data_IF_137709023114
#
_entry.id   IF_137709023114
#
_cell.length_a   1.000
_cell.length_b   1.000
_cell.length_c   1.000
_cell.angle_alpha   90.00
_cell.angle_beta   90.00
_cell.angle_gamma   90.00
#
_symmetry.space_group_name_H-M   'P 1'
#
loop_
_entity.id
_entity.type
_entity.pdbx_description
1 polymer ?
#
# COMPACT_ATOMS: atom_id res chain seq x y z
N UNK A 1 4.97 2.30 9.03
CA UNK A 1 5.57 2.60 10.10
C UNK A 1 5.52 3.98 10.76
N UNK A 2 4.73 4.82 9.32
CA UNK A 2 5.28 6.12 9.58
C UNK A 2 4.43 6.85 10.74
N UNK A 3 5.09 7.94 11.39
CA UNK A 3 4.46 9.38 12.25
C UNK A 3 3.51 9.85 11.08
N UNK A 4 2.63 10.07 10.61
CA UNK A 4 2.16 11.11 10.01
C UNK A 4 1.36 12.47 10.68
N UNK A 5 0.81 12.37 11.70
CA UNK A 5 -0.06 13.06 12.15
C UNK A 5 0.06 12.65 13.65
N UNK A 6 0.72 13.66 14.27
CA UNK A 6 1.55 13.48 15.78
C UNK A 6 2.75 12.67 15.85
N UNK A 7 3.43 12.44 17.22
CA UNK A 7 4.50 12.14 17.54
C UNK A 7 4.70 10.66 17.28
N UNK A 8 3.16 10.08 17.12
CA UNK A 8 3.41 8.19 17.22
C UNK A 8 3.33 7.50 16.03
N UNK A 9 3.92 6.69 15.62
CA UNK A 9 3.18 5.52 14.56
C UNK A 9 2.12 5.75 14.40
N UNK A 10 1.63 5.31 12.92
CA UNK A 10 -0.44 5.16 12.80
C UNK A 10 -0.57 3.80 13.49
N UNK A 11 0.19 3.15 13.80
CA UNK A 11 -0.07 1.60 14.08
C UNK A 11 -0.08 1.57 15.63
N UNK A 12 0.50 2.25 16.05
CA UNK A 12 0.55 2.68 17.51
C UNK A 12 -0.79 3.11 17.86
N UNK A 13 -1.15 4.41 17.41
CA UNK A 13 -2.34 5.32 17.45
C UNK A 13 -3.69 4.43 17.21
N UNK A 14 -3.64 3.64 16.38
CA UNK A 14 -4.60 2.48 16.07
C UNK A 14 -4.61 1.48 17.29
N UNK A 15 -3.68 1.05 17.84
CA UNK A 15 -3.72 0.06 19.26
C UNK A 15 -4.34 0.78 20.45
N UNK A 16 -3.75 2.18 20.57
CA UNK A 16 -4.16 2.57 21.89
C UNK A 16 -5.56 3.02 21.52
N UNK A 17 -6.06 3.62 20.06
CA UNK A 17 -7.62 3.98 20.45
C UNK A 17 -8.67 2.82 20.34
N UNK A 18 -7.96 1.89 20.57
CA UNK A 18 -9.46 0.57 21.31
C UNK A 18 -9.27 0.49 22.59
N UNK A 19 -8.16 1.54 23.28
CA UNK A 19 -8.59 1.26 24.88
C UNK A 19 -8.37 0.10 25.48
N UNK A 20 -9.18 0.17 26.29
CA UNK A 20 -10.20 -0.90 27.36
C UNK A 20 -11.28 -2.29 26.52
N UNK A 21 -11.80 -1.44 25.29
CA UNK A 21 -12.56 -2.03 24.55
C UNK A 21 -12.21 -3.30 24.03
N UNK A 22 -11.29 -3.46 23.38
CA UNK A 22 -10.00 -4.58 23.16
C UNK A 22 -8.97 -4.81 23.98
N UNK A 23 -8.42 -5.57 25.24
CA UNK A 23 -7.52 -5.31 25.88
C UNK A 23 -6.35 -5.71 25.40
N UNK A 24 -5.10 -5.71 25.42
CA UNK A 24 -3.88 -5.84 24.56
C UNK A 24 -4.14 -7.26 24.04
N UNK A 25 -4.45 -8.58 25.00
CA UNK A 25 -4.14 -10.24 24.75
C UNK A 25 -5.45 -10.49 24.11
N UNK A 26 -6.25 -9.39 23.58
CA UNK A 26 -7.35 -9.86 22.68
C UNK A 26 -7.16 -9.38 21.26
N UNK A 27 -5.83 -8.42 20.97
CA UNK A 27 -5.85 -7.66 20.03
C UNK A 27 -5.08 -8.96 19.03
N UNK A 28 -4.77 -8.88 17.93
CA UNK A 28 -4.46 -9.36 17.29
C UNK A 28 -3.89 -8.34 15.54
N UNK A 29 -2.57 -8.22 15.31
CA UNK A 29 -1.90 -7.91 13.98
C UNK A 29 -1.52 -8.55 13.00
N UNK A 30 -2.50 -8.80 11.88
CA UNK A 30 -2.10 -9.60 10.60
C UNK A 30 -1.20 -8.59 9.54
N UNK A 31 -0.44 -8.54 9.01
CA UNK A 31 0.67 -7.81 8.48
C UNK A 31 1.47 -8.82 7.55
N UNK A 32 2.60 -8.01 5.99
CA UNK A 32 3.53 -8.71 5.71
C UNK A 32 4.76 -9.27 6.58
N UNK A 33 4.59 -10.69 6.86
CA UNK A 33 6.02 -11.18 7.61
C UNK A 33 7.18 -10.57 7.66
N UNK A 34 7.89 -9.63 6.56
CA UNK A 34 8.45 -8.75 6.83
C UNK A 34 8.64 -7.38 7.50
N UNK A 35 7.18 -7.56 8.29
CA UNK A 35 6.64 -6.12 9.05
C UNK A 35 6.81 -6.65 10.48
N UNK A 36 7.04 -7.55 10.76
CA UNK A 36 6.40 -8.60 12.37
C UNK A 36 7.34 -7.99 13.23
N UNK A 37 8.67 -8.15 12.75
CA UNK A 37 10.04 -7.51 14.26
C UNK A 37 9.71 -5.80 14.29
N UNK A 38 9.44 -5.24 13.39
CA UNK A 38 8.67 -3.72 13.48
C UNK A 38 7.67 -3.31 14.00
N UNK A 39 6.59 -4.20 13.93
CA UNK A 39 5.29 -4.43 14.56
C UNK A 39 5.56 -4.49 16.13
N UNK A 40 6.06 -5.22 16.11
CA UNK A 40 6.59 -5.79 17.51
C UNK A 40 7.07 -4.88 18.56
N UNK A 41 8.24 -4.36 17.88
CA UNK A 41 9.24 -3.12 18.87
C UNK A 41 8.34 -1.71 18.80
N UNK A 42 6.80 -1.52 17.93
CA UNK A 42 6.11 -0.70 18.20
C UNK A 42 5.11 -0.96 18.89
N UNK A 43 4.18 -2.34 19.55
CA UNK A 43 3.83 -2.56 20.20
C UNK A 43 3.93 -3.85 20.79
N UNK A 44 4.70 -3.24 22.10
CA UNK A 44 5.67 -4.57 22.83
C UNK A 44 5.01 -4.78 24.14
N UNK A 45 3.56 -4.42 24.37
CA UNK A 45 2.41 -4.54 25.33
C UNK A 45 1.98 -5.63 23.99
N UNK A 46 1.56 -6.16 22.74
CA UNK A 46 1.15 -7.30 21.94
C UNK A 46 1.65 -8.92 22.80
N UNK A 47 0.97 -9.50 22.73
CA UNK A 47 2.30 -11.15 22.59
C UNK A 47 2.57 -11.37 20.82
N UNK A 48 3.85 -11.93 21.27
CA UNK A 48 4.26 -12.17 19.93
C UNK A 48 3.68 -13.17 19.16
N UNK A 49 2.61 -14.53 19.84
CA UNK A 49 1.55 -14.89 18.96
C UNK A 49 0.24 -13.72 18.41
N UNK A 50 0.25 -13.22 18.06
CA UNK A 50 -0.77 -12.03 17.77
C UNK A 50 -0.47 -11.11 17.34
N UNK A 51 0.83 -11.67 16.74
CA UNK A 51 1.49 -10.70 15.63
C UNK A 51 1.63 -12.06 14.51
N UNK A 52 0.91 -11.56 12.88
CA UNK A 52 0.94 -12.85 12.46
C UNK A 52 1.44 -11.79 10.90
N UNK A 53 2.54 -13.02 10.37
CA UNK A 53 3.30 -12.67 9.47
C UNK A 53 2.80 -12.89 8.30
N UNK A 54 1.93 -12.52 7.36
CA UNK A 54 1.67 -13.07 5.64
C UNK A 54 3.00 -13.31 4.68
N UNK A 55 2.74 -14.15 4.40
CA UNK A 55 4.27 -14.51 3.78
C UNK A 55 4.20 -13.92 1.92
N UNK A 56 3.21 -13.54 1.49
CA UNK A 56 3.11 -12.54 0.84
C UNK A 56 1.77 -11.52 0.80
N UNK A 57 1.54 -10.71 -0.05
CA UNK A 57 0.54 -10.06 -0.47
C UNK A 57 -1.11 -10.77 -1.14
N UNK A 58 -2.09 -10.81 -0.19
CA UNK A 58 -3.83 -11.19 -1.04
C UNK A 58 -4.75 -10.46 -0.70
N UNK A 59 -4.63 -9.61 0.02
CA UNK A 59 -5.50 -8.18 0.00
C UNK A 59 -6.23 -8.44 0.87
N UNK A 60 -7.27 -7.81 1.34
CA UNK A 60 -7.91 -8.14 2.41
C UNK A 60 -8.78 -9.84 2.95
N UNK A 61 -9.39 -9.86 2.13
CA UNK A 61 -10.17 -10.68 2.12
C UNK A 61 -9.41 -12.18 2.93
N UNK A 62 -7.90 -12.80 2.66
CA UNK A 62 -7.47 -13.75 2.85
C UNK A 62 -6.74 -13.43 4.51
N UNK A 63 -6.35 -12.43 4.95
CA UNK A 63 -6.29 -11.80 5.81
C UNK A 63 -6.81 -11.84 7.25
N UNK A 64 -8.23 -11.11 6.78
CA UNK A 64 -9.27 -10.86 7.32
C UNK A 64 -9.97 -13.13 7.88
N UNK A 65 -10.10 -13.74 6.58
CA UNK A 65 -10.60 -14.72 6.62
C UNK A 65 -9.11 -16.07 7.88
N UNK A 66 -8.50 -15.22 7.80
CA UNK A 66 -7.09 -16.33 8.75
C UNK A 66 -7.05 -15.70 10.47
N UNK A 67 -7.31 -14.10 10.37
CA UNK A 67 -8.06 -13.81 11.27
C UNK A 67 -9.07 -14.44 12.23
N UNK A 68 -10.25 -14.37 11.35
CA UNK A 68 -11.51 -15.49 12.11
C UNK A 68 -11.06 -16.84 12.33
N UNK A 69 -10.42 -17.38 11.19
CA UNK A 69 -10.23 -19.32 11.75
C UNK A 69 -8.66 -19.06 12.86
N UNK A 70 -8.27 -18.37 13.31
CA UNK A 70 -7.36 -18.15 14.29
C UNK A 70 -8.29 -17.71 15.53
N UNK A 71 -8.99 -16.89 15.70
CA UNK A 71 -10.47 -16.61 16.24
C UNK A 71 -10.80 -17.89 16.82
N UNK A 72 -12.21 -18.60 15.85
CA UNK A 72 -12.77 -19.38 15.83
C UNK A 72 -12.13 -20.60 16.56
N UNK A 73 -11.13 -21.12 15.55
CA UNK A 73 -10.25 -22.76 15.72
C UNK A 73 -9.19 -22.42 17.53
N UNK A 74 -7.85 -21.90 17.30
CA UNK A 74 -7.14 -21.67 17.54
C UNK A 74 -7.06 -21.05 18.81
N UNK A 75 -8.16 -19.99 19.17
CA UNK A 75 -8.20 -19.29 20.50
C UNK A 75 -9.84 -20.01 21.15
N UNK A 76 -10.15 -21.01 20.34
CA UNK A 76 -11.71 -21.44 20.49
C UNK A 76 -12.65 -20.76 20.51
N UNK A 77 -13.04 -19.72 19.77
CA UNK A 77 -13.60 -18.65 20.32
C UNK A 77 -15.10 -18.32 18.64
N UNK A 78 -15.69 -19.02 17.65
CA UNK A 78 -16.34 -19.33 17.22
C UNK A 78 -17.34 -18.31 17.13
N UNK A 79 -17.83 -17.89 17.89
CA UNK A 79 -19.28 -16.89 18.22
C UNK A 79 -18.00 -15.41 18.72
N UNK A 80 -16.67 -15.72 18.68
CA UNK A 80 -15.91 -14.17 18.98
C UNK A 80 -16.24 -12.74 18.34
N UNK A 81 -17.06 -12.01 18.84
CA UNK A 81 -16.92 -10.52 18.04
C UNK A 81 -15.65 -9.67 17.43
N UNK A 82 -15.19 -9.65 16.52
CA UNK A 82 -14.29 -8.64 15.74
C UNK A 82 -14.47 -7.55 15.19
N UNK A 83 -14.00 -6.79 15.76
CA UNK A 83 -13.59 -5.41 15.41
C UNK A 83 -12.31 -5.26 14.25
N UNK A 84 -12.45 -5.10 13.11
CA UNK A 84 -11.52 -5.12 12.12
C UNK A 84 -11.38 -3.53 11.46
N UNK A 85 -9.96 -3.46 11.27
CA UNK A 85 -10.14 -2.09 11.09
C UNK A 85 -8.53 -1.37 10.58
N UNK A 86 -8.19 -1.11 8.98
CA UNK A 86 -7.06 -0.26 9.14
C UNK A 86 -5.69 0.00 9.90
N UNK A 87 -4.57 -0.31 10.05
CA UNK A 87 -3.44 0.26 11.04
C UNK A 87 -3.10 1.52 10.42
N UNK A 88 -3.66 2.18 9.54
CA UNK A 88 -3.05 3.66 8.55
C UNK A 88 -4.24 4.52 8.80
N UNK A 89 -5.24 4.13 9.39
CA UNK A 89 -6.20 5.90 9.49
C UNK A 89 -5.95 6.41 10.53
N UNK A 90 -6.23 7.80 10.10
CA UNK A 90 -6.25 8.67 11.64
C UNK A 90 -7.58 9.16 11.92
N UNK A 91 -8.19 8.42 13.61
CA UNK A 91 -9.43 8.69 14.17
C UNK A 91 -9.12 9.51 15.07
N UNK A 92 -9.79 10.37 15.54
CA UNK A 92 -10.06 11.61 16.48
C UNK A 92 -10.73 10.93 17.63
N UNK A 93 -10.50 11.59 18.93
CA UNK A 93 -11.42 11.38 20.06
C UNK A 93 -11.43 9.58 19.98
N UNK A 94 -10.80 9.09 20.69
CA UNK A 94 -10.83 7.16 20.87
C UNK A 94 -11.84 7.04 22.26
N UNK A 95 -12.84 8.06 22.49
CA UNK A 95 -13.91 7.59 23.85
C UNK A 95 -14.65 7.60 22.53
N UNK A 96 -14.75 8.53 21.59
CA UNK A 96 -15.96 8.68 20.65
C UNK A 96 -16.27 7.09 19.83
N UNK A 97 -15.09 7.02 19.49
CA UNK A 97 -14.71 5.07 18.42
C UNK A 97 -15.25 4.28 19.27
N UNK A 98 -14.11 4.29 20.26
CA UNK A 98 -15.06 3.53 21.45
C UNK A 98 -16.39 3.62 22.08
N UNK A 99 -17.29 4.32 21.68
CA UNK A 99 -18.70 3.80 22.31
C UNK A 99 -19.22 3.34 20.92
N UNK A 100 -18.93 3.80 20.03
CA UNK A 100 -19.49 3.11 18.41
C UNK A 100 -19.04 2.17 18.33
N UNK A 101 -17.74 1.61 18.42
CA UNK A 101 -17.61 0.19 18.58
C UNK A 101 -18.22 -0.78 19.10
N UNK A 102 -18.56 -0.39 20.73
CA UNK A 102 -19.45 -1.12 21.99
C UNK A 102 -20.93 -1.35 21.46
N UNK A 103 -21.57 -0.27 20.67
CA UNK A 103 -22.41 0.02 19.81
C UNK A 103 -22.84 -1.12 18.61
N UNK A 104 -21.28 -1.12 17.85
CA UNK A 104 -22.02 -2.25 16.82
C UNK A 104 -21.52 -3.51 17.22
N UNK A 105 -20.72 -3.98 18.12
CA UNK A 105 -20.66 -4.94 19.24
C UNK A 105 -22.17 -5.55 19.83
N UNK A 106 -22.81 -4.29 20.47
CA UNK A 106 -24.23 -4.61 20.48
C UNK A 106 -25.33 -5.03 19.27
N UNK A 107 -25.18 -4.26 18.30
CA UNK A 107 -25.91 -4.68 17.58
C UNK A 107 -25.58 -6.24 16.88
N UNK A 108 -24.42 -6.17 16.98
CA UNK A 108 -24.16 -8.00 16.08
C UNK A 108 -24.33 -9.00 17.31
N UNK A 109 -24.50 -8.51 18.57
CA UNK A 109 -25.37 -9.91 19.49
C UNK A 109 -26.33 -9.63 19.62
N UNK A 110 -27.61 -8.18 19.22
CA UNK A 110 -28.80 -8.14 18.97
C UNK A 110 -29.45 -9.41 17.86
N UNK A 111 -28.03 -9.18 16.59
CA UNK A 111 -28.50 -10.02 15.44
C UNK A 111 -27.05 -11.09 15.05
N UNK A 112 -27.00 -12.13 15.74
CA UNK A 112 -25.30 -12.99 15.18
C UNK A 112 -24.92 -12.66 13.58
N UNK A 113 -25.77 -12.79 12.73
CA UNK A 113 -25.33 -13.03 11.35
C UNK A 113 -25.28 -11.52 10.59
N UNK A 114 -25.18 -10.52 11.80
CA UNK A 114 -25.55 -9.19 10.77
C UNK A 114 -23.73 -8.51 10.99
N UNK A 115 -23.66 -8.01 10.03
CA UNK A 115 -22.26 -7.51 9.44
C UNK A 115 -22.36 -5.71 10.03
N UNK A 116 -21.62 -5.24 10.85
CA UNK A 116 -21.61 -3.78 11.24
C UNK A 116 -20.47 -3.53 10.14
N UNK A 117 -20.75 -2.00 9.19
CA UNK A 117 -19.63 -1.01 8.90
C UNK A 117 -19.40 0.29 9.84
N UNK A 118 -18.71 0.82 9.61
CA UNK A 118 -18.59 2.55 10.27
C UNK A 118 -18.79 3.75 8.85
N UNK A 119 -19.86 4.62 8.69
CA UNK A 119 -20.27 4.91 7.05
C UNK A 119 -19.81 6.57 7.71
N UNK A 120 -18.87 6.87 6.90
CA UNK A 120 -18.36 8.67 7.32
C UNK A 120 -19.11 9.45 6.26
N UNK A 121 -19.50 10.49 6.69
CA UNK A 121 -20.58 11.50 5.16
C UNK A 121 -19.43 12.19 4.92
N UNK A 122 -19.69 11.58 3.27
CA UNK A 122 -19.05 12.34 2.30
C UNK A 122 -18.97 14.12 1.90
N UNK A 123 -17.81 14.22 2.17
CA UNK A 123 -17.73 16.28 2.52
C UNK A 123 -17.38 16.62 0.71
N UNK A 124 -17.05 15.69 -0.07
CA UNK A 124 -16.51 15.92 -1.90
C UNK A 124 -17.13 14.33 -2.47
N UNK A 125 -17.00 14.30 -3.64
CA UNK A 125 -16.89 13.39 -4.22
C UNK A 125 -15.80 12.47 -4.64
N UNK A 126 -15.01 11.35 -3.67
CA UNK A 126 -14.23 11.07 -3.91
C UNK A 126 -14.07 9.90 -5.01
N UNK A 127 -13.73 9.85 -5.77
CA UNK A 127 -13.42 8.32 -6.56
C UNK A 127 -12.71 7.29 -6.29
N UNK A 128 -11.86 7.60 -4.77
CA UNK A 128 -11.22 6.52 -4.37
C UNK A 128 -11.68 5.24 -3.27
N UNK A 129 -12.68 6.14 -3.30
CA UNK A 129 -13.35 5.10 -1.84
C UNK A 129 -14.79 4.67 -2.14
N UNK A 130 -15.11 3.51 -1.42
CA UNK A 130 -16.11 2.99 -1.56
C UNK A 130 -17.44 3.55 -0.91
N UNK A 131 -19.00 3.24 -1.37
CA UNK A 131 -19.27 4.11 -1.04
C UNK A 131 -20.87 2.84 -0.58
N UNK A 132 -21.29 3.86 0.20
CA UNK A 132 -22.39 2.92 0.90
C UNK A 132 -23.92 3.65 1.02
N UNK A 133 -24.70 2.92 0.81
CA UNK A 133 -26.10 3.75 0.38
C UNK A 133 -27.09 3.33 1.73
N UNK A 134 -27.60 3.83 2.35
CA UNK A 134 -28.05 4.04 3.62
C UNK A 134 -29.75 3.35 3.82
N UNK A 135 -30.45 2.59 3.84
CA UNK A 135 -31.89 2.60 3.64
C UNK A 135 -32.13 2.82 4.77
N UNK A 136 -33.58 1.96 5.64
CA UNK A 136 -34.20 2.66 6.56
C UNK A 136 -33.56 2.77 8.28
N UNK A 137 -33.77 3.23 8.68
CA UNK A 137 -33.27 3.71 10.30
C UNK A 137 -33.44 2.18 11.08
N UNK A 138 -32.18 1.74 11.81
CA UNK A 138 -32.26 0.64 12.66
C UNK A 138 -33.60 1.44 13.98
N UNK A 139 -34.52 0.21 14.00
CA UNK A 139 -35.89 0.71 15.16
C UNK A 139 -34.88 0.76 17.01
N UNK A 140 -33.92 0.05 16.91
CA UNK A 140 -32.97 -0.04 17.89
C UNK A 140 -31.57 -0.32 17.56
N UNK A 141 -30.89 0.81 17.80
CA UNK A 141 -29.91 0.97 16.76
C UNK A 141 -28.76 0.64 18.11
N UNK A 142 -29.13 0.20 19.41
CA UNK A 142 -28.10 -0.05 20.21
C UNK A 142 -27.18 0.81 20.52
N UNK A 143 -27.27 2.18 20.53
CA UNK A 143 -26.61 3.58 21.36
C UNK A 143 -27.11 4.34 20.59
N UNK A 144 -25.93 5.32 20.63
CA UNK A 144 -26.23 7.17 20.87
C UNK A 144 -25.67 7.56 19.20
N UNK A 145 -25.16 6.65 18.63
CA UNK A 145 -24.79 7.21 16.89
C UNK A 145 -26.30 6.39 16.04
N UNK A 146 -26.65 6.80 14.98
CA UNK A 146 -27.69 6.56 14.62
C UNK A 146 -27.00 5.29 13.40
N UNK A 147 -27.92 4.31 12.83
CA UNK A 147 -27.41 2.99 12.71
C UNK A 147 -28.66 3.02 11.46
N UNK A 148 -28.29 2.55 10.83
CA UNK A 148 -29.08 2.07 9.03
C UNK A 148 -28.73 0.96 8.64
N UNK A 149 -29.78 0.49 7.81
CA UNK A 149 -29.40 -0.89 6.79
C UNK A 149 -29.08 -0.47 5.92
N UNK A 150 -28.46 -1.30 5.18
CA UNK A 150 -27.40 -0.89 3.91
C UNK A 150 -28.29 -1.36 3.06
N UNK A 151 -28.82 -0.74 2.00
CA UNK A 151 -29.42 -0.80 0.43
C UNK A 151 -28.21 -1.45 -0.49
N UNK A 152 -27.41 -1.18 -0.68
CA UNK A 152 -25.78 -1.36 -1.32
C UNK A 152 -24.54 -1.23 -1.16
N UNK A 153 -23.56 -1.68 -1.23
CA UNK A 153 -22.64 -1.47 -1.54
C UNK A 153 -21.69 -1.10 -3.08
N UNK A 154 -20.56 0.17 -3.49
CA UNK A 154 -20.05 0.81 -4.41
C UNK A 154 -19.31 0.88 -4.32
N UNK A 155 -17.91 -0.12 -4.54
CA UNK A 155 -16.32 0.13 -4.47
C UNK A 155 -16.14 1.17 -6.14
N UNK A 156 -15.45 2.57 -5.31
CA UNK A 156 -14.65 3.21 -6.34
C UNK A 156 -15.41 3.39 -7.61
N UNK A 157 -16.19 4.34 -7.18
CA UNK A 157 -17.22 4.67 -8.37
C UNK A 157 -16.75 5.89 -9.35
N UNK A 158 -17.06 5.86 -10.53
CA UNK A 158 -16.45 7.10 -11.35
C UNK A 158 -16.82 9.00 -10.79
N UNK A 159 -16.25 9.33 -11.24
CA UNK A 159 -16.29 11.29 -10.71
C UNK A 159 -18.11 11.58 -11.00
N UNK A 160 -18.44 11.04 -12.18
CA UNK A 160 -19.91 11.51 -11.76
C UNK A 160 -20.50 10.82 -11.03
N UNK A 161 -21.21 9.66 -11.01
CA UNK A 161 -21.35 8.59 -9.92
C UNK A 161 -20.88 9.34 -8.58
N UNK A 162 -20.21 9.71 -8.35
CA UNK A 162 -19.17 10.01 -6.69
C UNK A 162 -20.37 11.47 -6.86
N UNK A 163 -20.36 12.29 -7.64
CA UNK A 163 -20.96 13.54 -7.43
C UNK A 163 -22.79 13.24 -7.20
N UNK A 164 -22.95 12.49 -8.29
CA UNK A 164 -24.38 12.29 -7.75
C UNK A 164 -24.67 11.58 -6.34
N UNK A 165 -23.71 10.59 -5.91
CA UNK A 165 -23.97 10.15 -4.59
C UNK A 165 -23.67 11.08 -3.20
N UNK A 166 -22.84 12.02 -3.44
CA UNK A 166 -22.72 13.16 -2.63
C UNK A 166 -23.75 13.73 -2.69
N UNK A 167 -24.52 14.54 -3.65
CA UNK A 167 -25.58 15.06 -4.12
C UNK A 167 -27.19 14.45 -3.18
N UNK A 168 -27.15 13.30 -3.77
CA UNK A 168 -28.14 12.09 -2.74
C UNK A 168 -28.41 12.62 -1.05
N UNK A 169 -27.39 12.64 -0.58
CA UNK A 169 -27.22 12.75 0.78
C UNK A 169 -27.68 11.48 1.58
N UNK A 170 -27.61 10.25 0.97
CA UNK A 170 -28.02 8.80 1.86
C UNK A 170 -27.12 8.17 1.62
N UNK A 171 -26.00 8.65 1.05
CA UNK A 171 -24.49 7.67 0.95
C UNK A 171 -23.46 8.12 1.82
N UNK A 172 -22.50 7.36 2.39
CA UNK A 172 -21.82 7.10 3.30
C UNK A 172 -20.43 6.62 2.29
N UNK A 173 -19.16 7.08 2.89
CA UNK A 173 -18.11 6.57 2.34
C UNK A 173 -17.77 5.51 3.68
N UNK A 174 -17.40 3.91 2.68
CA UNK A 174 -16.62 3.48 3.59
C UNK A 174 -15.43 3.65 3.86
N UNK A 175 -15.48 3.60 5.97
CA UNK A 175 -14.79 3.58 6.64
C UNK A 175 -13.28 2.37 6.48
N UNK A 176 -13.85 1.07 6.00
CA UNK A 176 -13.17 -0.18 5.35
C UNK A 176 -12.84 -0.91 7.42
N UNK A 177 -13.56 0.07 8.23
CA UNK A 177 -14.19 -0.94 9.66
C UNK A 177 -15.25 -1.43 9.64
N UNK A 178 -15.17 -2.77 10.08
CA UNK A 178 -15.84 -4.11 10.33
C UNK A 178 -16.17 -4.35 11.69
N UNK A 179 -17.33 -5.02 12.05
CA UNK A 179 -17.74 -5.52 13.30
C UNK A 179 -18.51 -6.59 12.74
N UNK A 180 -18.35 -7.83 13.34
CA UNK A 180 -19.11 -9.31 12.94
C UNK A 180 -18.59 -10.55 13.74
N UNK A 181 -19.24 -11.39 14.11
CA UNK A 181 -19.14 -12.96 15.00
C UNK A 181 -17.75 -13.34 13.77
N UNK A 182 -16.78 -14.14 14.19
CA UNK A 182 -15.87 -15.12 13.48
C UNK A 182 -16.57 -16.06 12.56
N UNK A 183 -17.84 -16.72 13.34
CA UNK A 183 -18.36 -17.17 12.26
C UNK A 183 -19.18 -17.04 11.46
N UNK A 184 -19.82 -15.74 11.31
CA UNK A 184 -20.70 -15.07 10.45
C UNK A 184 -19.72 -14.83 8.87
N UNK A 185 -17.98 -14.17 9.29
CA UNK A 185 -17.73 -13.57 7.97
C UNK A 185 -16.69 -15.17 7.51
N UNK A 186 -16.63 -16.21 8.20
CA UNK A 186 -16.56 -17.72 7.84
C UNK A 186 -17.55 -18.52 7.11
N UNK A 187 -18.94 -17.82 7.56
CA UNK A 187 -20.05 -18.69 6.69
C UNK A 187 -20.02 -17.80 5.51
N UNK A 188 -19.95 -16.15 5.20
CA UNK A 188 -19.74 -15.77 4.00
C UNK A 188 -18.58 -15.94 3.46
N UNK A 189 -17.23 -16.47 3.86
CA UNK A 189 -16.78 -16.18 2.68
C UNK A 189 -16.29 -18.14 2.45
N UNK A 190 -16.99 -19.11 3.00
CA UNK A 190 -17.50 -20.44 2.93
C UNK A 190 -18.03 -20.63 1.05
N UNK A 191 -19.45 -19.36 1.42
CA UNK A 191 -20.08 -19.40 -0.15
C UNK A 191 -19.62 -18.52 -0.94
N UNK A 192 -19.01 -17.63 -0.49
CA UNK A 192 -18.14 -16.47 -1.67
C UNK A 192 -16.83 -17.06 -2.51
N UNK A 193 -16.05 -17.49 -1.08
CA UNK A 193 -14.52 -17.77 -1.31
C UNK A 193 -14.18 -19.03 -1.20
N UNK A 194 -14.80 -20.07 -0.90
CA UNK A 194 -14.49 -21.38 -1.03
C UNK A 194 -13.29 -22.40 -1.02
N UNK A 195 -12.39 -21.68 -1.98
CA UNK A 195 -10.54 -22.14 -2.28
C UNK A 195 -10.14 -21.68 -1.67
N UNK A 196 -10.43 -19.92 -0.92
CA UNK A 196 -9.81 -19.44 -0.19
C UNK A 196 -9.91 -19.99 1.25
N UNK A 197 -10.77 -19.84 1.54
CA UNK A 197 -11.40 -20.63 2.64
C UNK A 197 -10.72 -22.31 3.19
N UNK A 198 -10.56 -23.33 2.11
CA UNK A 198 -9.94 -24.19 2.58
C UNK A 198 -8.29 -24.15 2.09
N UNK A 199 -7.77 -23.14 1.75
CA UNK A 199 -6.27 -23.02 2.05
C UNK A 199 -6.62 -22.73 3.45
N UNK A 200 -6.95 -21.38 3.87
CA UNK A 200 -6.75 -20.86 5.46
C UNK A 200 -6.97 -22.14 6.19
N UNK A 201 -7.74 -22.84 6.05
CA UNK A 201 -8.28 -24.26 6.65
C UNK A 201 -7.17 -24.90 7.14
N UNK A 202 -6.36 -25.01 6.22
CA UNK A 202 -5.32 -26.14 6.11
C UNK A 202 -4.33 -25.35 7.00
N UNK A 203 -3.58 -23.74 6.61
CA UNK A 203 -3.08 -23.19 7.50
C UNK A 203 -3.39 -23.22 8.79
N UNK A 204 -4.57 -22.91 9.46
CA UNK A 204 -5.13 -23.42 11.10
C UNK A 204 -5.02 -24.55 11.18
N UNK A 205 -5.38 -25.16 10.43
CA UNK A 205 -5.37 -26.77 11.16
C UNK A 205 -3.50 -27.36 11.18
N UNK A 206 -2.68 -27.20 10.61
CA UNK A 206 -1.30 -27.51 10.66
C UNK A 206 -0.81 -26.07 11.74
N UNK A 207 -1.46 -24.92 12.47
CA UNK A 207 -0.52 -23.70 13.11
C UNK A 207 0.21 -24.09 14.37
N UNK A 208 -0.17 -25.41 14.80
CA UNK A 208 0.63 -25.21 16.41
C UNK A 208 1.69 -26.49 16.09
N UNK A 209 1.88 -27.03 14.77
CA UNK A 209 2.43 -28.22 14.38
C UNK A 209 3.95 -27.61 13.74
N UNK A 210 5.03 -28.92 13.90
CA UNK A 210 6.74 -28.46 13.36
C UNK A 210 6.63 -28.19 11.83
N UNK A 211 5.42 -28.45 10.78
CA UNK A 211 5.14 -28.28 9.91
C UNK A 211 3.90 -26.85 9.40
N UNK A 212 4.07 -26.38 10.19
CA UNK A 212 2.72 -25.18 10.13
C UNK A 212 3.52 -24.00 9.31
N UNK A 213 5.14 -23.54 10.01
CA UNK A 213 5.56 -22.57 8.89
C UNK A 213 5.61 -22.70 7.28
N UNK A 214 5.56 -24.09 7.11
CA UNK A 214 5.61 -24.16 5.56
C UNK A 214 4.52 -24.50 5.13
N UNK A 215 3.49 -25.15 5.57
CA UNK A 215 1.95 -25.33 5.21
C UNK A 215 1.74 -23.33 4.87
N UNK A 216 1.79 -22.84 5.85
CA UNK A 216 1.42 -21.62 5.98
C UNK A 216 1.85 -20.47 4.56
N UNK A 217 3.73 -20.59 4.35
CA UNK A 217 3.94 -20.41 2.99
C UNK A 217 3.66 -20.89 1.99
N UNK A 218 3.56 -22.32 1.72
CA UNK A 218 2.77 -22.76 0.58
C UNK A 218 1.37 -23.09 -0.14
N UNK A 219 -0.01 -22.61 1.23
CA UNK A 219 -1.01 -22.78 1.27
C UNK A 219 -1.60 -21.36 0.98
N UNK A 220 -0.81 -20.51 1.58
CA UNK A 220 -1.48 -18.80 1.63
C UNK A 220 -0.36 -18.41 0.15
N UNK A 221 0.56 -18.98 -0.48
CA UNK A 221 1.19 -18.33 -1.89
C UNK A 221 -0.13 -18.97 -2.81
N UNK A 222 -0.92 -19.98 -3.07
CA UNK A 222 -1.42 -20.62 -3.64
C UNK A 222 -2.99 -19.89 -3.82
N UNK A 223 -3.31 -18.85 -2.41
CA UNK A 223 -4.56 -18.28 -2.68
C UNK A 223 -4.62 -17.12 -3.74
N UNK A 224 -5.28 -17.09 -4.32
CA UNK A 224 -6.19 -15.42 -5.39
C UNK A 224 -6.43 -14.36 -4.75
N UNK A 225 -5.42 -13.51 -4.66
CA UNK A 225 -6.12 -12.15 -3.47
C UNK A 225 -7.21 -11.35 -3.97
N UNK A 226 -7.91 -11.19 -2.70
CA UNK A 226 -9.32 -10.29 -3.10
C UNK A 226 -9.41 -9.75 -1.32
N UNK A 227 -10.09 -8.67 -2.11
CA UNK A 227 -10.46 -7.53 -0.98
C UNK A 227 -12.03 -8.09 -0.29
N UNK A 228 -12.14 -7.87 0.78
CA UNK A 228 -13.12 -8.31 1.41
C UNK A 228 -14.62 -7.55 0.75
N UNK A 229 -14.13 -5.91 0.72
CA UNK A 229 -15.59 -5.30 0.10
C UNK A 229 -16.35 -5.91 -0.93
N UNK A 230 -15.01 -6.59 -2.40
CA UNK A 230 -15.51 -7.40 -2.86
C UNK A 230 -15.74 -8.52 -2.75
N UNK A 231 -15.42 -9.80 -1.97
CA UNK A 231 -15.49 -11.29 -1.31
C UNK A 231 -16.83 -10.92 -0.88
N UNK A 232 -17.25 -10.27 0.10
CA UNK A 232 -18.51 -10.15 0.47
C UNK A 232 -19.15 -9.08 0.83
N UNK A 233 -18.46 -8.41 0.82
CA UNK A 233 -19.55 -7.02 1.59
C UNK A 233 -20.45 -6.45 -0.03
N UNK A 234 -20.17 -6.25 -1.14
CA UNK A 234 -21.50 -6.31 -2.38
C UNK A 234 -22.02 -7.62 -2.36
N UNK A 235 -22.28 -8.00 -1.52
CA UNK A 235 -23.03 -9.26 -1.42
C UNK A 235 -23.50 -9.51 -0.67
N UNK A 236 -23.36 -9.55 0.98
CA UNK A 236 -24.06 -9.52 2.41
C UNK A 236 -25.23 -8.38 1.67
N UNK A 237 -26.62 -9.65 2.74
CA UNK A 237 -27.91 -9.19 2.72
C UNK A 237 -27.78 -8.60 4.09
N UNK A 238 -27.37 -8.54 5.32
CA UNK A 238 -27.22 -8.26 6.24
C UNK A 238 -26.35 -7.36 7.17
N UNK A 239 -26.10 -6.40 6.36
CA UNK A 239 -25.61 -5.52 6.53
C UNK A 239 -26.39 -3.98 7.53
N UNK A 240 -25.41 -3.44 8.24
CA UNK A 240 -25.59 -2.39 8.94
C UNK A 240 -24.57 -1.14 9.04
N UNK A 241 -25.29 0.13 8.82
CA UNK A 241 -23.91 1.22 8.89
C UNK A 241 -24.24 1.62 10.36
N UNK A 242 -23.22 2.04 10.93
CA UNK A 242 -23.45 3.11 11.73
C UNK A 242 -22.60 4.78 11.06
N UNK A 243 -23.34 5.38 10.88
CA UNK A 243 -23.04 6.67 11.00
C UNK A 243 -21.94 7.02 11.55
N UNK A 244 -20.66 7.66 11.54
CA UNK A 244 -19.44 7.40 12.32
C UNK A 244 -19.82 8.52 12.88
N UNK A 245 -19.56 8.83 14.69
CA UNK A 245 -19.67 9.76 15.16
C UNK A 245 -18.41 10.16 15.14
N UNK A 246 -17.17 9.69 14.74
CA UNK A 246 -15.95 10.57 15.16
C UNK A 246 -15.38 11.41 13.89
N UNK A 247 -14.36 11.98 14.02
CA UNK A 247 -13.58 11.85 12.68
C UNK A 247 -12.75 10.84 12.23
N UNK A 248 -12.95 10.98 10.88
CA UNK A 248 -11.85 9.75 10.26
C UNK A 248 -11.29 10.57 9.03
N UNK A 249 -9.69 10.02 8.46
CA UNK A 249 -9.29 10.44 7.53
C UNK A 249 -8.44 8.71 7.24
N UNK A 250 -8.34 8.54 6.02
CA UNK A 250 -7.51 7.35 5.56
C UNK A 250 -6.34 7.64 5.28
N UNK A 251 -5.47 8.69 5.08
CA UNK A 251 -4.51 9.41 4.68
C UNK A 251 -4.14 8.91 3.37
N UNK A 252 -4.60 9.02 2.39
CA UNK A 252 -4.36 8.13 0.84
C UNK A 252 -3.92 8.86 0.30
N UNK A 253 -3.30 9.83 0.54
CA UNK A 253 -2.33 10.47 -0.34
C UNK A 253 -1.51 11.93 1.03
N UNK A 254 -0.61 12.28 0.21
CA UNK A 254 -0.09 13.35 1.02
C UNK A 254 -1.04 14.91 0.99
N UNK A 255 -2.18 14.89 -0.29
CA UNK A 255 -3.46 15.80 -0.13
C UNK A 255 -4.12 15.75 1.30
N UNK A 256 -3.89 14.94 1.83
CA UNK A 256 -4.63 14.57 3.29
C UNK A 256 -4.12 15.16 4.36
N UNK A 257 -2.98 15.80 4.40
CA UNK A 257 -1.90 16.67 5.58
C UNK A 257 -2.56 17.54 5.68
N UNK A 258 -3.07 18.87 4.62
CA UNK A 258 -3.18 20.29 4.63
C UNK A 258 -4.80 20.55 5.37
N UNK A 259 -5.08 18.98 4.95
CA UNK A 259 -7.04 18.77 5.99
C UNK A 259 -6.49 18.72 7.42
N UNK A 260 -5.43 17.80 8.13
CA UNK A 260 -5.65 17.65 9.25
C UNK A 260 -4.75 18.54 9.81
N UNK A 261 -3.41 19.00 9.11
CA UNK A 261 -2.62 19.85 10.02
C UNK A 261 -2.76 21.13 9.60
N UNK A 262 -3.65 21.87 9.04
CA UNK A 262 -3.73 23.11 8.42
C UNK A 262 -2.90 23.64 6.83
N UNK A 263 -2.66 25.00 6.98
CA UNK A 263 -2.23 25.55 5.99
C UNK A 263 -2.12 26.99 6.12
N UNK A 264 -0.85 27.23 6.30
CA UNK A 264 -0.76 29.05 6.22
C UNK A 264 -1.30 29.76 5.26
N UNK A 265 -1.30 30.93 5.42
CA UNK A 265 -1.82 32.30 4.84
C UNK A 265 -1.57 31.79 3.19
N UNK A 266 -0.09 31.63 2.70
CA UNK A 266 -0.12 30.72 1.50
C UNK A 266 -0.31 29.70 0.77
N UNK A 267 -0.99 28.88 1.59
CA UNK A 267 -2.01 27.56 1.57
C UNK A 267 -0.60 26.31 1.40
N UNK A 268 0.49 26.64 2.15
CA UNK A 268 1.68 25.71 2.51
C UNK A 268 1.05 24.95 3.98
N UNK A 269 1.24 23.39 4.04
CA UNK A 269 1.15 22.73 5.00
C UNK A 269 3.13 22.30 5.64
N UNK A 270 3.58 23.16 6.53
CA UNK A 270 4.59 22.87 7.00
C UNK A 270 4.56 22.18 8.01
N UNK A 271 5.85 20.44 7.90
CA UNK A 271 5.76 19.75 9.29
C UNK A 271 7.37 20.04 9.56
N UNK A 272 7.94 21.04 10.30
CA UNK A 272 9.48 20.59 10.60
C UNK A 272 9.90 22.12 10.39
N UNK A 273 11.28 22.10 10.20
CA UNK A 273 11.75 23.64 10.11
C UNK A 273 11.78 24.00 8.42
N UNK A 274 11.38 24.99 8.22
CA UNK A 274 11.26 25.36 6.68
C UNK A 274 11.49 26.82 6.67
N UNK A 275 12.45 27.30 5.42
CA UNK A 275 12.33 28.61 5.01
C UNK A 275 12.17 29.04 3.66
N UNK A 276 10.94 29.33 3.59
CA UNK A 276 10.17 29.38 1.89
C UNK A 276 10.38 30.58 1.65
N UNK A 277 10.52 30.98 0.51
CA UNK A 277 10.80 32.45 -0.05
C UNK A 277 10.25 32.00 -1.74
N UNK A 278 8.88 32.85 -1.85
CA UNK A 278 7.73 32.49 -2.99
C UNK A 278 7.42 31.21 -3.41
N UNK A 279 6.80 30.65 -1.68
CA UNK A 279 6.60 29.11 -1.93
C UNK A 279 4.95 29.37 -1.09
N UNK A 280 4.15 28.32 -2.29
CA UNK A 280 2.71 28.66 -2.14
C UNK A 280 2.05 27.35 -2.45
N UNK A 281 1.17 27.00 -1.50
CA UNK A 281 0.32 25.61 -2.17
C UNK A 281 1.28 24.24 -1.86
N UNK A 282 2.23 24.28 -0.94
CA UNK A 282 3.09 23.67 -0.82
C UNK A 282 3.42 22.55 0.00
N UNK A 283 3.82 21.30 0.04
CA UNK A 283 3.73 20.73 1.18
C UNK A 283 5.10 20.10 1.54
N UNK A 284 5.64 20.58 2.93
CA UNK A 284 6.93 20.01 3.13
C UNK A 284 7.05 19.44 4.87
N UNK A 285 7.48 18.63 4.53
CA UNK A 285 7.82 17.73 5.64
C UNK A 285 9.56 17.40 6.05
N UNK A 286 10.16 17.55 6.78
CA UNK A 286 11.36 17.42 7.68
C UNK A 286 11.10 16.91 8.79
N UNK A 287 12.24 16.62 9.59
CA UNK A 287 13.05 16.35 10.81
C UNK A 287 13.36 17.55 10.95
N UNK A 288 13.37 17.23 12.80
CA UNK A 288 13.73 18.88 13.58
C UNK A 288 15.23 19.62 13.71
N UNK A 289 15.57 18.49 13.11
CA UNK A 289 17.36 18.77 12.81
C UNK A 289 17.69 19.15 11.61
N UNK A 290 16.06 19.34 10.44
CA UNK A 290 17.13 19.54 9.05
C UNK A 290 16.33 20.75 8.50
N UNK A 291 16.50 21.74 8.03
CA UNK A 291 16.16 22.68 7.40
C UNK A 291 15.72 22.69 5.74
N UNK A 292 14.74 22.33 5.59
CA UNK A 292 13.94 22.52 4.29
C UNK A 292 14.18 24.27 3.47
N UNK A 293 14.61 24.46 2.67
CA UNK A 293 14.31 25.61 1.59
C UNK A 293 13.98 25.48 0.69
N UNK A 294 12.89 26.31 0.17
CA UNK A 294 12.25 26.39 -0.94
C UNK A 294 12.35 27.63 -1.43
N UNK A 295 12.54 27.88 -3.09
CA UNK A 295 12.98 28.96 -3.61
C UNK A 295 11.96 29.17 -4.96
N UNK A 296 10.85 29.90 -5.12
CA UNK A 296 9.61 30.09 -6.35
C UNK A 296 9.25 28.53 -6.58
N UNK A 297 8.56 28.20 -5.13
CA UNK A 297 7.80 27.04 -6.01
C UNK A 297 6.18 26.83 -5.61
N UNK A 298 5.64 26.31 -6.43
CA UNK A 298 4.53 26.40 -6.20
C UNK A 298 3.64 24.86 -6.43
N UNK A 299 2.77 24.62 -5.66
CA UNK A 299 2.15 22.83 -5.96
C UNK A 299 2.68 22.15 -5.65
N UNK A 300 3.81 22.07 -5.02
CA UNK A 300 4.45 21.07 -5.34
C UNK A 300 4.09 20.16 -3.66
N UNK A 301 4.83 18.68 -3.86
CA UNK A 301 5.02 18.24 -2.61
C UNK A 301 7.00 18.11 -2.17
N UNK A 302 6.90 18.69 -1.25
CA UNK A 302 8.68 18.45 -1.07
C UNK A 302 8.28 17.75 0.50
N UNK A 303 8.97 16.45 0.00
CA UNK A 303 9.19 15.45 1.63
C UNK A 303 10.43 14.77 1.05
N UNK A 304 11.73 14.49 1.95
CA UNK A 304 12.37 13.88 2.78
C UNK A 304 12.01 12.88 3.75
N UNK A 305 12.10 11.48 3.75
CA UNK A 305 12.10 10.93 4.75
C UNK A 305 13.09 9.79 5.26
N UNK A 306 13.65 10.57 6.23
CA UNK A 306 14.97 9.94 6.48
C UNK A 306 14.37 8.70 7.90
N UNK A 307 15.02 7.42 7.49
CA UNK A 307 14.63 6.70 8.88
C UNK A 307 16.09 6.33 9.48
N UNK A 308 16.79 6.87 10.52
CA UNK A 308 18.12 6.81 10.94
C UNK A 308 18.16 5.44 11.58
N UNK A 309 19.23 4.69 10.92
CA UNK A 309 19.14 3.80 11.73
C UNK A 309 20.30 4.47 12.49
N UNK A 310 20.86 3.45 13.75
CA UNK A 310 21.50 4.06 14.66
C UNK A 310 22.67 4.59 14.46
N UNK A 311 23.30 5.32 15.64
CA UNK A 311 24.52 6.11 15.58
C UNK A 311 25.72 4.86 16.31
N UNK A 312 26.11 3.63 15.57
CA UNK A 312 27.13 3.08 16.37
C UNK A 312 28.68 3.98 16.43
N UNK A 313 29.22 4.60 17.25
CA UNK A 313 30.53 5.55 17.07
C UNK A 313 31.80 3.81 16.80
N UNK A 314 32.54 4.12 16.01
CA UNK A 314 33.73 3.20 16.06
C UNK A 314 34.84 4.44 15.16
N UNK A 315 36.10 4.51 16.01
CA UNK A 315 37.28 4.81 15.38
C UNK A 315 37.79 4.48 14.48
N UNK A 316 38.31 5.50 13.37
CA UNK A 316 39.31 4.90 12.27
C UNK A 316 40.74 4.54 12.49
N UNK A 317 41.15 3.61 12.15
CA UNK A 317 42.62 3.77 12.18
C UNK A 317 42.87 2.39 11.33
N UNK A 318 44.21 2.95 9.93
CA UNK A 318 44.55 2.17 8.69
C UNK A 318 44.75 0.66 8.95
N UNK A 319 44.59 -0.24 8.41
CA UNK A 319 46.20 -0.34 7.24
C UNK A 319 45.71 -1.23 5.71
N UNK A 320 46.90 -0.87 5.04
CA UNK A 320 47.16 -1.83 4.09
C UNK A 320 46.08 -2.00 2.75
N UNK A 321 47.02 -2.13 1.42
CA UNK A 321 46.66 -2.55 0.24
C UNK A 321 46.55 -3.87 0.32
N UNK A 322 45.27 -4.30 -0.38
CA UNK A 322 45.47 -5.52 -1.25
C UNK A 322 44.39 -5.11 -2.89
N UNK A 323 45.15 -5.63 -3.91
CA UNK A 323 44.27 -5.58 -5.59
C UNK A 323 43.29 -6.07 -5.27
N UNK A 324 42.96 -7.13 -4.72
CA UNK A 324 41.66 -7.82 -4.71
C UNK A 324 40.34 -7.27 -4.14
N UNK A 325 40.29 -6.13 -3.55
CA UNK A 325 39.27 -5.52 -2.50
C UNK A 325 38.45 -4.69 -3.17
N UNK A 326 38.55 -4.64 -4.40
CA UNK A 326 37.90 -2.86 -5.30
C UNK A 326 36.96 -2.87 -5.76
N UNK A 327 36.25 -4.57 -5.07
CA UNK A 327 34.47 -4.43 -5.80
C UNK A 327 33.58 -4.02 -4.52
N UNK A 328 34.45 -3.34 -3.07
CA UNK A 328 33.02 -2.77 -2.60
C UNK A 328 33.46 -1.60 -1.91
N UNK A 329 33.48 -0.56 -2.75
CA UNK A 329 33.07 0.95 -2.46
C UNK A 329 31.98 1.29 -2.05
N UNK A 330 31.67 1.32 -0.23
CA UNK A 330 30.56 1.92 -0.12
C UNK A 330 30.09 3.10 -0.80
N UNK A 331 30.92 4.47 -1.47
CA UNK A 331 30.91 5.52 -2.18
C UNK A 331 29.82 5.10 -3.77
N UNK A 332 30.14 4.04 -4.23
CA UNK A 332 29.14 3.32 -5.45
C UNK A 332 27.71 3.53 -4.91
N UNK A 333 27.28 3.44 -3.75
CA UNK A 333 25.62 3.55 -3.52
C UNK A 333 25.08 4.73 -3.13
N UNK A 334 25.35 5.78 -3.80
CA UNK A 334 24.75 6.93 -3.51
C UNK A 334 24.42 7.36 -5.22
N UNK A 335 22.90 7.53 -5.59
CA UNK A 335 22.54 7.96 -7.32
C UNK A 335 21.38 7.41 -7.17
N UNK A 336 20.93 7.96 -8.18
CA UNK A 336 19.74 6.93 -8.61
C UNK A 336 19.50 6.28 -9.57
N UNK A 337 18.47 5.79 -10.03
CA UNK A 337 18.26 4.33 -10.88
C UNK A 337 17.44 5.05 -11.64
N UNK A 338 17.28 4.31 -13.16
CA UNK A 338 16.82 4.46 -13.95
C UNK A 338 15.73 3.37 -14.60
N UNK A 339 14.09 3.42 -14.51
CA UNK A 339 13.68 2.63 -15.20
C UNK A 339 13.35 2.83 -15.98
N UNK A 340 13.11 1.22 -17.09
CA UNK A 340 12.92 1.65 -18.67
C UNK A 340 11.88 0.53 -19.13
N UNK A 341 10.60 0.64 -19.41
CA UNK A 341 9.63 0.60 -19.91
C UNK A 341 9.68 -0.15 -21.72
N UNK A 342 10.46 -1.22 -22.23
CA UNK A 342 10.52 -1.05 -23.33
C UNK A 342 10.06 -1.03 -24.75
N UNK A 343 9.49 -0.23 -25.80
CA UNK A 343 8.76 -0.21 -26.46
C UNK A 343 9.63 -0.11 -27.53
N UNK A 344 9.36 -0.22 -29.10
CA UNK A 344 9.66 -0.56 -30.45
C UNK A 344 10.14 0.92 -31.11
N UNK A 345 8.57 1.82 -30.50
CA UNK A 345 8.38 3.07 -31.30
C UNK A 345 8.62 3.93 -29.65
N UNK A 346 8.35 3.80 -28.48
CA UNK A 346 7.97 4.64 -28.02
C UNK A 346 8.59 3.95 -26.07
N UNK A 347 9.00 4.29 -25.47
CA UNK A 347 9.81 4.26 -24.45
C UNK A 347 9.33 4.63 -22.68
N UNK A 348 9.09 4.03 -22.24
CA UNK A 348 8.16 4.39 -20.91
C UNK A 348 9.92 5.02 -19.74
N UNK A 349 9.80 5.75 -19.45
CA UNK A 349 11.06 5.99 -17.99
C UNK A 349 10.50 6.83 -17.18
N UNK A 350 11.00 6.11 -16.09
CA UNK A 350 11.06 6.59 -14.73
C UNK A 350 12.10 6.52 -14.22
N UNK A 351 12.45 7.56 -12.91
CA UNK A 351 13.19 7.77 -12.03
C UNK A 351 12.86 7.09 -10.43
N UNK A 352 13.77 6.54 -10.06
CA UNK A 352 13.64 6.12 -8.89
C UNK A 352 14.82 6.41 -7.49
N UNK A 353 14.91 6.49 -6.29
CA UNK A 353 15.71 6.63 -5.47
C UNK A 353 15.87 5.12 -4.73
N UNK A 354 16.68 4.81 -4.45
CA UNK A 354 17.08 3.13 -3.40
C UNK A 354 17.62 3.43 -2.25
N UNK A 355 17.55 4.67 -1.77
CA UNK A 355 17.36 5.21 -0.44
C UNK A 355 15.80 5.42 -0.20
N UNK A 356 15.10 6.23 -0.90
CA UNK A 356 13.47 6.39 -0.42
C UNK A 356 13.18 5.13 -0.68
N UNK A 357 13.15 4.28 -1.84
CA UNK A 357 12.72 3.27 -2.05
C UNK A 357 11.19 3.30 -2.78
N UNK A 358 11.03 4.75 -3.60
CA UNK A 358 9.94 5.48 -4.24
C UNK A 358 10.47 5.32 -5.81
N UNK A 359 9.33 5.24 -6.50
CA UNK A 359 10.15 5.59 -8.41
C UNK A 359 8.89 6.61 -8.70
N UNK A 360 9.27 7.68 -9.48
CA UNK A 360 8.33 8.82 -10.12
C UNK A 360 8.69 7.85 -11.73
N UNK A 361 7.29 8.34 -12.31
CA UNK A 361 7.23 8.65 -13.95
C UNK A 361 8.05 9.66 -14.03
N UNK A 362 9.26 9.29 -15.55
CA UNK A 362 9.50 10.72 -16.23
C UNK A 362 9.19 11.61 -17.36
N UNK A 363 9.34 10.45 -18.45
CA UNK A 363 8.99 10.36 -19.53
C UNK A 363 8.08 9.62 -20.46
N UNK A 364 7.30 9.77 -21.61
CA UNK A 364 7.25 9.12 -22.66
C UNK A 364 8.02 9.43 -23.99
N UNK A 365 9.38 8.98 -23.87
CA UNK A 365 10.16 8.68 -24.36
C UNK A 365 9.93 8.42 -26.33
N UNK A 366 9.84 9.40 -27.24
CA UNK A 366 9.37 8.64 -29.00
C UNK A 366 10.71 8.55 -29.34
N UNK A 367 11.16 7.32 -29.58
CA UNK A 367 12.34 7.15 -30.58
C UNK A 367 12.21 7.49 -31.84
N UNK A 368 13.58 8.08 -31.90
CA UNK A 368 13.95 8.93 -33.19
C UNK A 368 15.15 8.16 -34.26
N UNK A 369 16.26 8.33 -33.83
CA UNK A 369 17.27 7.30 -34.60
C UNK A 369 18.36 7.14 -33.61
N UNK A 370 18.94 6.10 -33.51
CA UNK A 370 19.80 5.49 -32.76
C UNK A 370 20.53 6.48 -31.78
N UNK A 371 21.78 7.63 -32.66
CA UNK A 371 22.00 8.76 -32.52
C UNK A 371 21.59 9.63 -31.34
N UNK A 372 20.17 9.92 -31.45
CA UNK A 372 19.27 10.62 -30.67
C UNK A 372 18.97 10.16 -29.96
N UNK A 373 18.55 9.15 -29.80
CA UNK A 373 17.79 8.18 -28.79
C UNK A 373 19.35 8.28 -27.78
N UNK A 374 20.68 7.66 -28.23
CA UNK A 374 21.77 7.78 -27.34
C UNK A 374 22.34 8.65 -26.62
N UNK A 375 21.98 10.06 -27.29
CA UNK A 375 22.01 11.34 -27.10
C UNK A 375 21.54 11.69 -25.43
N UNK A 376 20.42 11.24 -25.68
CA UNK A 376 19.60 11.83 -25.17
C UNK A 376 19.49 10.95 -23.59
N UNK A 377 19.61 9.56 -23.50
CA UNK A 377 20.22 8.76 -22.54
C UNK A 377 21.11 8.92 -21.73
N UNK A 378 22.03 9.25 -22.37
CA UNK A 378 23.56 9.89 -22.27
C UNK A 378 23.74 10.88 -21.16
N UNK A 379 22.47 11.91 -21.26
CA UNK A 379 21.90 13.12 -21.17
C UNK A 379 21.10 13.07 -19.61
N UNK A 380 20.22 12.08 -20.17
CA UNK A 380 19.70 11.61 -18.75
C UNK A 380 20.02 11.28 -17.58
N UNK A 381 20.99 10.49 -17.99
CA UNK A 381 21.80 9.27 -17.49
C UNK A 381 22.88 10.34 -16.34
N UNK A 382 23.54 11.57 -16.72
CA UNK A 382 24.45 12.12 -16.36
C UNK A 382 23.73 13.42 -15.82
N UNK A 383 22.32 13.82 -15.44
CA UNK A 383 21.51 15.06 -15.57
C UNK A 383 20.84 14.22 -13.78
N UNK A 384 20.46 12.78 -14.13
CA UNK A 384 19.76 12.44 -13.09
C UNK A 384 20.77 11.72 -12.74
N UNK A 385 22.38 11.48 -12.33
CA UNK A 385 23.22 11.14 -11.61
C UNK A 385 23.09 9.63 -11.40
N UNK A 386 22.38 8.86 -12.43
CA UNK A 386 21.94 7.54 -12.63
C UNK A 386 23.06 6.63 -12.46
N UNK A 387 23.11 5.91 -11.14
CA UNK A 387 24.01 4.58 -11.23
C UNK A 387 23.78 3.33 -11.24
N UNK A 388 22.70 3.27 -12.23
CA UNK A 388 21.96 2.11 -12.69
C UNK A 388 20.55 2.14 -13.33
N UNK A 389 21.02 1.32 -14.70
CA UNK A 389 19.06 1.31 -15.15
C UNK A 389 18.44 -0.23 -15.03
N UNK A 390 17.77 -0.08 -15.08
CA UNK A 390 16.60 -1.08 -15.04
C UNK A 390 15.87 -1.43 -16.27
N UNK A 391 15.80 -2.42 -16.88
CA UNK A 391 14.87 -2.58 -17.93
C UNK A 391 13.90 -3.67 -17.69
N UNK A 392 13.02 -3.92 -18.04
CA UNK A 392 11.56 -4.85 -17.81
C UNK A 392 11.94 -5.42 -19.00
N UNK A 393 11.58 -6.73 -18.97
CA UNK A 393 11.34 -7.85 -19.28
C UNK A 393 9.75 -8.57 -19.65
N UNK A 394 9.25 -8.49 -20.89
CA UNK A 394 7.99 -8.97 -21.17
C UNK A 394 8.26 -10.20 -20.96
N UNK A 395 7.79 -11.13 -20.50
CA UNK A 395 7.91 -12.74 -20.45
C UNK A 395 6.34 -13.57 -20.55
N UNK A 396 5.72 -13.76 -21.67
CA UNK A 396 4.87 -14.79 -21.62
C UNK A 396 4.94 -16.48 -20.64
N UNK A 397 3.57 -16.35 -20.09
CA UNK A 397 3.44 -17.82 -19.34
C UNK A 397 3.90 -18.74 -19.61
N UNK A 398 4.43 -18.95 -20.97
CA UNK A 398 5.12 -20.32 -20.96
C UNK A 398 6.48 -20.36 -20.12
N UNK A 399 6.90 -19.24 -19.91
CA UNK A 399 8.28 -19.54 -19.96
C UNK A 399 9.62 -19.18 -20.57
N UNK A 400 8.91 -19.21 -21.99
CA UNK A 400 10.47 -19.18 -23.35
C UNK A 400 10.27 -17.64 -23.64
N UNK A 401 11.62 -17.15 -24.00
CA UNK A 401 12.10 -16.13 -24.93
C UNK A 401 11.39 -15.43 -25.54
N UNK A 402 10.30 -14.93 -25.67
CA UNK A 402 9.40 -13.95 -26.81
C UNK A 402 10.64 -12.82 -27.77
N UNK A 403 10.55 -12.82 -28.75
CA UNK A 403 10.88 -12.17 -29.28
C UNK A 403 11.16 -10.20 -28.89
N UNK A 404 9.99 -10.22 -28.12
CA UNK A 404 10.28 -8.86 -27.80
C UNK A 404 11.22 -9.29 -26.42
N UNK A 405 11.35 -9.75 -25.47
CA UNK A 405 12.18 -10.27 -24.57
C UNK A 405 13.69 -10.07 -24.86
N UNK A 406 14.26 -10.65 -26.20
CA UNK A 406 15.59 -10.17 -27.00
C UNK A 406 15.65 -9.17 -27.54
N UNK A 407 14.41 -8.53 -27.72
CA UNK A 407 14.57 -6.88 -28.53
C UNK A 407 14.94 -6.26 -27.14
N UNK A 408 14.24 -6.26 -25.50
CA UNK A 408 14.68 -5.43 -24.65
C UNK A 408 15.83 -5.69 -23.69
N UNK A 409 16.28 -7.26 -24.32
CA UNK A 409 18.01 -7.33 -23.93
C UNK A 409 18.66 -6.86 -24.77
N UNK A 410 18.53 -6.79 -26.06
CA UNK A 410 19.43 -5.58 -27.21
C UNK A 410 19.60 -4.47 -26.71
N UNK A 411 18.25 -4.17 -26.59
CA UNK A 411 17.91 -2.38 -26.41
C UNK A 411 19.05 -2.40 -24.88
N UNK A 412 18.66 -3.07 -23.92
CA UNK A 412 19.75 -2.98 -22.26
C UNK A 412 21.04 -3.00 -22.39
N UNK A 413 21.43 -3.94 -23.52
CA UNK A 413 23.15 -3.97 -23.86
C UNK A 413 23.22 -2.22 -24.53
N UNK A 414 22.71 -2.07 -25.12
CA UNK A 414 23.15 -0.72 -26.15
C UNK A 414 22.63 0.26 -25.17
N UNK A 415 21.57 0.56 -24.21
CA UNK A 415 22.10 1.33 -23.27
C UNK A 415 22.86 1.87 -22.21
N UNK A 416 23.50 0.30 -21.83
CA UNK A 416 24.52 0.49 -21.42
C UNK A 416 25.77 0.88 -21.62
N UNK A 417 26.24 0.52 -23.27
CA UNK A 417 27.28 1.17 -24.07
C UNK A 417 26.83 2.85 -24.31
N UNK A 418 26.01 2.71 -24.48
CA UNK A 418 25.94 4.46 -24.80
C UNK A 418 26.09 5.59 -23.73
N UNK A 419 25.34 5.02 -22.45
CA UNK A 419 25.30 5.81 -21.28
C UNK A 419 26.68 5.68 -20.23
N UNK A 420 26.92 4.70 -20.72
CA UNK A 420 28.46 4.13 -19.28
C UNK A 420 27.95 3.59 -18.25
N UNK A 421 26.38 3.63 -18.07
CA UNK A 421 25.65 3.07 -16.56
C UNK A 421 25.41 1.55 -16.58
N UNK A 422 25.71 0.62 -15.67
CA UNK A 422 25.10 -0.59 -16.06
C UNK A 422 23.87 -0.82 -15.99
N UNK A 423 23.46 -1.93 -16.21
CA UNK A 423 21.75 -2.13 -16.65
C UNK A 423 21.60 -3.69 -15.81
N UNK A 424 20.75 -3.73 -15.45
CA UNK A 424 19.49 -4.79 -15.07
C UNK A 424 18.42 -5.21 -15.48
N UNK A 425 18.01 -5.96 -15.66
CA UNK A 425 16.58 -6.94 -15.73
C UNK A 425 15.74 -7.14 -15.20
N UNK A 426 14.70 -6.43 -15.26
CA UNK A 426 13.93 -7.20 -14.13
C UNK A 426 12.75 -7.89 -15.38
N UNK A 427 11.77 -8.90 -14.14
CA UNK A 427 10.64 -9.79 -14.99
C UNK A 427 9.21 -8.93 -14.67
N UNK A 428 8.85 -9.17 -15.72
CA UNK A 428 7.22 -7.78 -15.26
C UNK A 428 6.24 -8.96 -15.21
N UNK A 429 6.27 -10.08 -15.06
CA UNK A 429 5.13 -11.25 -14.78
C UNK A 429 4.65 -11.19 -13.81
N UNK A 430 4.90 -10.51 -12.90
CA UNK A 430 4.52 -10.23 -11.76
C UNK A 430 3.56 -8.94 -11.07
N UNK A 431 3.63 -8.02 -12.22
CA UNK A 431 3.50 -6.23 -12.52
C UNK A 431 2.40 -6.00 -13.23
N UNK A 432 1.97 -7.18 -14.31
CA UNK A 432 0.87 -6.54 -15.16
C UNK A 432 -0.01 -6.49 -15.00
N UNK A 433 -0.84 -7.16 -13.87
CA UNK A 433 -2.01 -7.39 -13.58
C UNK A 433 -2.30 -5.73 -12.81
N UNK A 434 -1.45 -5.24 -11.75
CA UNK A 434 -1.77 -4.13 -11.24
C UNK A 434 -1.72 -2.55 -12.15
N UNK A 435 -0.74 -3.03 -12.99
CA UNK A 435 -0.86 -1.66 -14.17
C UNK A 435 -1.64 -1.69 -14.26
N UNK A 436 -2.29 -3.10 -15.34
CA UNK A 436 -3.35 -3.02 -15.76
C UNK A 436 -4.64 -2.30 -14.89
N UNK A 437 -5.01 -2.73 -13.53
CA UNK A 437 -5.95 -2.38 -12.75
C UNK A 437 -5.67 -0.91 -12.63
N UNK A 438 -4.46 -0.39 -11.93
CA UNK A 438 -4.83 1.01 -11.82
C UNK A 438 -5.04 1.79 -13.23
N UNK A 439 -4.85 1.23 -14.48
CA UNK A 439 -5.33 2.26 -16.12
C UNK A 439 -6.62 1.99 -16.21
N UNK A 440 -7.38 0.96 -15.34
CA UNK A 440 -8.64 0.75 -15.62
C UNK A 440 -9.35 1.53 -14.60
N UNK A 441 -8.79 2.10 -13.76
CA UNK A 441 -9.31 3.04 -12.85
C UNK A 441 -9.44 4.48 -13.13
N UNK A 442 -8.12 5.08 -14.13
CA UNK A 442 -8.30 6.19 -14.77
C UNK A 442 -8.83 6.28 -16.06
N UNK A 443 -10.11 7.08 -15.87
CA UNK A 443 -10.83 7.47 -16.49
C UNK A 443 -10.63 8.23 -17.63
N UNK A 444 -9.55 8.26 -18.74
CA UNK A 444 -8.66 8.61 -19.98
C UNK A 444 -9.34 8.00 -21.23
N UNK A 445 -9.49 8.74 -22.07
CA UNK A 445 -9.95 8.73 -22.99
C UNK A 445 -8.70 7.99 -23.91
N UNK A 446 -9.19 7.02 -24.72
CA UNK A 446 -7.72 6.12 -25.66
C UNK A 446 -6.45 6.84 -26.02
N UNK A 447 -6.74 7.85 -26.84
CA UNK A 447 -5.55 8.16 -27.22
C UNK A 447 -4.74 9.14 -26.03
N UNK A 448 -5.34 9.30 -24.94
CA UNK A 448 -4.58 10.03 -23.69
C UNK A 448 -3.99 9.34 -22.97
N UNK A 449 -4.78 8.07 -23.26
CA UNK A 449 -4.54 6.12 -21.97
C UNK A 449 -3.06 5.94 -22.74
N UNK A 450 -2.86 5.91 -23.92
CA UNK A 450 -1.81 5.65 -24.85
C UNK A 450 -0.48 6.38 -24.80
N UNK A 451 -0.71 7.30 -24.51
CA UNK A 451 0.25 9.05 -24.36
C UNK A 451 0.71 8.77 -22.95
N UNK A 452 0.04 8.32 -21.82
CA UNK A 452 0.49 8.70 -20.41
C UNK A 452 1.04 6.91 -20.03
N UNK A 453 0.42 5.74 -20.51
CA UNK A 453 1.02 4.31 -20.01
C UNK A 453 1.91 3.92 -20.05
N UNK A 454 2.97 4.39 -20.57
CA UNK A 454 4.79 3.84 -20.96
C UNK A 454 5.60 4.26 -19.94
N UNK A 455 5.09 5.50 -19.41
CA UNK A 455 6.04 6.27 -18.04
C UNK A 455 5.79 5.63 -17.16
N UNK A 456 3.89 5.78 -16.64
CA UNK A 456 3.57 5.05 -15.48
C UNK A 456 4.16 3.37 -15.58
N UNK A 457 4.12 2.62 -16.84
CA UNK A 457 4.33 1.23 -16.68
C UNK A 457 6.27 1.43 -16.04
N UNK A 458 6.51 2.18 -16.63
CA UNK A 458 8.36 1.88 -16.38
C UNK A 458 7.98 2.56 -14.90
N UNK A 459 7.32 3.20 -14.05
CA UNK A 459 7.52 3.30 -12.58
C UNK A 459 6.74 2.25 -11.93
N UNK A 460 6.16 1.76 -12.41
CA UNK A 460 5.38 0.63 -11.48
C UNK A 460 6.49 -0.77 -11.22
N UNK A 461 7.08 -0.82 -12.67
CA UNK A 461 7.98 -1.70 -12.96
C UNK A 461 9.31 -1.59 -11.72
N UNK A 462 9.63 -0.15 -12.15
CA UNK A 462 11.17 0.51 -11.08
C UNK A 462 10.36 0.11 -9.51
N UNK A 463 8.76 0.34 -9.22
CA UNK A 463 8.93 0.43 -7.96
C UNK A 463 9.12 -1.06 -7.42
N UNK A 464 8.05 -2.08 -8.22
CA UNK A 464 8.46 -3.19 -7.89
C UNK A 464 9.97 -4.12 -7.78
N UNK A 465 10.88 -3.00 -8.61
CA UNK A 465 12.04 -3.88 -8.73
C UNK A 465 12.71 -3.09 -7.26
N UNK A 466 12.67 -1.98 -6.77
CA UNK A 466 13.06 -1.39 -5.75
C UNK A 466 12.47 -2.32 -4.33
N UNK A 467 11.12 -2.42 -4.30
CA UNK A 467 10.25 -3.37 -2.74
C UNK A 467 10.67 -5.03 -3.26
N UNK A 468 11.62 -5.63 -4.51
CA UNK A 468 12.32 -6.78 -3.98
C UNK A 468 13.45 -7.12 -3.69
N UNK A 469 14.13 -5.73 -3.49
CA UNK A 469 15.29 -5.70 -2.49
C UNK A 469 16.77 -5.99 -3.50
N UNK A 470 16.74 -4.98 -4.85
CA UNK A 470 17.49 -5.17 -5.33
C UNK A 470 18.08 -6.46 -6.25
N UNK A 471 17.63 -7.63 -6.22
CA UNK A 471 18.72 -8.79 -6.71
C UNK A 471 18.25 -8.60 -8.19
N UNK A 472 18.71 -7.70 -8.94
CA UNK A 472 18.39 -7.98 -10.32
C UNK A 472 19.53 -9.39 -10.67
N UNK A 473 19.16 -9.83 -11.54
CA UNK A 473 19.52 -11.31 -12.38
C UNK A 473 20.76 -10.19 -13.02
N UNK A 474 22.03 -9.99 -12.78
CA UNK A 474 22.87 -10.24 -13.68
C UNK A 474 23.50 -11.59 -14.81
N UNK A 475 22.27 -11.27 -15.45
CA UNK A 475 22.60 -12.67 -16.96
C UNK A 475 22.28 -14.05 -16.64
N UNK A 476 21.60 -14.62 -16.84
CA UNK A 476 21.58 -16.11 -16.89
C UNK A 476 21.64 -16.66 -18.20
N UNK A 477 23.28 -16.25 -18.17
CA UNK A 477 23.42 -16.85 -19.36
C UNK A 477 24.60 -17.98 -18.74
N UNK A 478 24.18 -18.74 -18.27
CA UNK A 478 24.79 -20.46 -17.99
C UNK A 478 23.74 -21.34 -17.01
N UNK A 479 22.61 -21.45 -17.65
CA UNK A 479 22.17 -22.88 -16.81
C UNK A 479 21.46 -23.96 -17.92
N UNK A 480 22.87 -24.54 -18.08
CA UNK A 480 22.12 -26.31 -17.76
C UNK A 480 22.06 -26.72 -16.59
#
# INVERSE_FOLDING_TARGET
MLSLVGDETMIRQTAQRLGDVVPPERRMVVTNQRLVADVAKQLPELPASSIVGEPCKRDTAPCIGLAALLVAKARQDPDGTMIVMPADHVIATPEVFQAAVKQAEALVDAEPSRIVTFGIKPTYPAEIFGYIQRAEALTDPCGDASAFKVARFREKPDAATAAEFLASGDFYWNSGIFCWRASTILDALRERQPETLAHLEKIVDAWDTPDGPAVFEHEFAAIKGVSIDYAVMEHATNVAVIEAPFEWDDLGGWQSLPRRLGADDAGNTIVGKHLGLNTTGTIVRTTPDHLVVTLGVGDARVGELFMNAESGKGNAESDDANPQSAIRNPQLQRGRIGGVDYGTVRIGVAIGDLEVGMASPHENYNRRSERLDGEYFATLAREERLIRWVVGLPVHLDGGESQKSLEARRFGKWLAEKTGVPVEFFDERYTSSQAEEILQAANLTSKRRKARLDALAAQIMLTAYLESGAKGQTDPGSIG
#
